data_IF_590923727736
#
_entry.id   IF_590923727736
#
_cell.length_a   1.000
_cell.length_b   1.000
_cell.length_c   1.000
_cell.angle_alpha   90.00
_cell.angle_beta   90.00
_cell.angle_gamma   90.00
#
_symmetry.space_group_name_H-M   'P 1'
#
loop_
_entity.id
_entity.type
_entity.pdbx_description
1 polymer ?
#
# COMPACT_ATOMS: atom_id res chain seq x y z
N UNK A 1 1.22 5.91 -23.71
CA UNK A 1 1.88 5.17 -22.73
C UNK A 1 1.93 3.35 -23.32
N UNK A 2 3.33 3.14 -23.45
CA UNK A 2 3.71 1.67 -23.85
C UNK A 2 3.09 0.70 -23.18
N UNK A 3 2.74 -0.40 -23.71
CA UNK A 3 2.10 -1.53 -23.23
C UNK A 3 3.68 -1.94 -21.57
N UNK A 4 4.80 -1.71 -22.21
CA UNK A 4 6.08 -1.90 -21.50
C UNK A 4 6.35 -1.24 -20.45
N UNK A 5 5.41 0.23 -19.82
CA UNK A 5 5.80 1.00 -19.40
C UNK A 5 5.04 0.76 -18.29
N UNK A 6 3.58 0.39 -18.37
CA UNK A 6 2.21 -0.12 -17.86
C UNK A 6 2.35 -1.20 -17.22
N UNK A 7 3.57 -2.21 -17.56
CA UNK A 7 3.67 -3.73 -16.60
C UNK A 7 5.33 -2.65 -15.65
N UNK A 8 5.98 -2.05 -15.90
CA UNK A 8 6.46 -1.80 -14.70
C UNK A 8 6.12 -0.70 -14.17
N UNK A 9 4.82 -0.68 -13.77
CA UNK A 9 4.21 0.50 -13.01
C UNK A 9 3.81 -0.48 -11.69
N UNK A 10 3.09 -1.45 -12.57
CA UNK A 10 2.17 -2.28 -11.82
C UNK A 10 2.05 -3.54 -12.38
N UNK A 11 2.57 -4.79 -11.89
CA UNK A 11 3.39 -5.65 -12.25
C UNK A 11 2.01 -7.02 -12.04
N UNK A 12 1.13 -7.40 -13.46
CA UNK A 12 0.00 -7.97 -13.00
C UNK A 12 -1.28 -7.53 -13.64
N UNK A 13 -1.41 -6.10 -14.05
CA UNK A 13 -2.87 -5.28 -14.65
C UNK A 13 -2.24 -5.10 -15.96
N UNK A 14 -3.62 -5.50 -16.70
CA UNK A 14 -3.98 -5.21 -18.28
C UNK A 14 -3.48 -3.81 -18.42
N UNK A 15 -3.67 -3.23 -19.59
CA UNK A 15 -3.32 -2.01 -19.75
C UNK A 15 -4.79 -1.41 -20.07
N UNK A 16 -6.40 -1.79 -19.79
CA UNK A 16 -7.64 -1.36 -19.15
C UNK A 16 -7.80 -1.34 -17.58
N UNK A 17 -6.96 -2.39 -16.90
CA UNK A 17 -7.14 -2.45 -15.73
C UNK A 17 -6.26 -0.87 -15.23
N UNK A 18 -5.37 -0.98 -15.95
CA UNK A 18 -4.10 0.08 -15.30
C UNK A 18 -5.25 2.21 -15.58
N UNK A 19 -5.40 1.84 -16.58
CA UNK A 19 -6.67 2.78 -17.09
C UNK A 19 -7.60 3.36 -16.04
N UNK A 20 -8.25 2.20 -15.86
CA UNK A 20 -8.97 2.35 -14.57
C UNK A 20 -8.18 2.44 -12.89
N UNK A 21 -7.24 2.48 -12.94
CA UNK A 21 -6.88 3.24 -11.70
C UNK A 21 -6.90 4.68 -11.21
N UNK A 22 -7.53 5.51 -12.22
CA UNK A 22 -7.79 7.03 -11.89
C UNK A 22 -9.57 6.73 -11.90
N UNK A 23 -10.05 7.00 -10.86
CA UNK A 23 -11.44 7.06 -10.80
C UNK A 23 -12.19 8.06 -10.53
N UNK A 24 -11.32 8.99 -10.51
CA UNK A 24 -11.72 10.65 -10.73
C UNK A 24 -10.85 11.19 -11.57
N UNK A 25 -11.40 11.68 -12.68
CA UNK A 25 -10.43 12.53 -13.61
C UNK A 25 -10.32 13.60 -13.63
N UNK A 26 -10.88 14.57 -12.11
CA UNK A 26 -11.05 15.91 -11.72
C UNK A 26 -9.82 15.80 -11.04
N UNK A 27 -9.37 14.85 -10.51
CA UNK A 27 -8.49 14.37 -8.98
C UNK A 27 -6.87 14.92 -9.61
N UNK A 28 -7.09 14.75 -10.94
CA UNK A 28 -5.58 14.18 -11.80
C UNK A 28 -5.62 14.72 -12.74
N UNK A 29 -5.70 16.48 -12.49
CA UNK A 29 -5.89 18.09 -13.57
C UNK A 29 -4.66 17.49 -14.57
N UNK A 30 -3.46 17.05 -13.86
CA UNK A 30 -1.94 17.32 -14.77
C UNK A 30 -1.57 15.77 -14.39
N UNK A 31 -1.44 14.87 -15.04
CA UNK A 31 -0.17 13.44 -14.57
C UNK A 31 1.12 13.88 -14.19
N UNK A 32 1.36 13.50 -12.99
CA UNK A 32 2.57 13.81 -12.52
C UNK A 32 3.63 13.35 -13.01
N UNK A 33 4.92 13.99 -13.83
CA UNK A 33 6.03 13.58 -14.60
C UNK A 33 6.14 11.91 -14.37
N UNK A 34 6.51 11.38 -15.83
CA UNK A 34 6.27 9.99 -16.01
C UNK A 34 7.37 9.95 -15.16
N UNK A 35 7.56 9.19 -14.31
CA UNK A 35 8.40 8.34 -13.93
C UNK A 35 8.65 7.14 -13.79
N UNK A 36 9.89 6.35 -14.22
CA UNK A 36 10.12 4.96 -14.31
C UNK A 36 11.05 4.62 -13.25
N UNK A 37 10.86 3.29 -12.76
CA UNK A 37 11.22 2.42 -11.58
C UNK A 37 12.57 1.73 -12.09
N UNK A 38 13.51 1.75 -11.11
CA UNK A 38 14.95 0.58 -11.47
C UNK A 38 15.32 0.80 -9.46
N UNK A 39 15.04 -0.60 -9.97
CA UNK A 39 15.71 -0.89 -8.56
C UNK A 39 17.25 -1.65 -8.98
N UNK A 40 18.19 -1.33 -8.19
CA UNK A 40 19.58 -1.32 -7.65
C UNK A 40 20.08 -1.73 -6.66
N UNK A 41 20.77 -3.10 -6.23
CA UNK A 41 21.17 -3.47 -5.19
C UNK A 41 20.87 -3.14 -3.77
N UNK A 42 19.80 -4.10 -3.82
CA UNK A 42 18.72 -4.17 -2.75
C UNK A 42 18.03 -2.30 -2.57
N UNK A 43 17.78 -1.33 -3.47
CA UNK A 43 17.24 0.17 -3.03
C UNK A 43 16.27 0.05 -4.48
N UNK A 44 15.51 1.21 -3.85
CA UNK A 44 14.70 1.56 -5.05
C UNK A 44 14.82 3.22 -5.60
N UNK A 45 15.14 3.13 -6.92
CA UNK A 45 14.67 4.50 -7.58
C UNK A 45 13.64 4.85 -8.51
N UNK A 46 13.45 6.00 -8.56
CA UNK A 46 12.78 6.77 -9.83
C UNK A 46 13.40 7.76 -10.86
N UNK A 47 13.37 7.45 -11.84
CA UNK A 47 13.35 8.40 -12.74
C UNK A 47 12.75 8.86 -13.65
N UNK A 48 12.75 10.19 -14.07
CA UNK A 48 12.09 10.97 -14.99
C UNK A 48 13.19 11.58 -15.99
N UNK A 49 13.07 11.63 -17.27
CA UNK A 49 13.26 12.02 -18.82
C UNK A 49 12.48 13.13 -19.08
N UNK A 50 12.99 14.86 -19.30
CA UNK A 50 12.10 15.56 -19.34
C UNK A 50 12.73 16.04 -21.18
N UNK A 51 11.85 16.90 -21.75
CA UNK A 51 11.49 16.94 -23.28
C UNK A 51 12.72 17.19 -23.78
N UNK A 52 14.22 17.90 -23.01
CA UNK A 52 15.23 18.18 -23.94
C UNK A 52 16.34 16.22 -23.76
N UNK A 53 15.47 15.54 -22.97
CA UNK A 53 16.32 14.30 -22.33
C UNK A 53 17.43 14.55 -21.56
N UNK A 54 16.77 15.00 -20.71
CA UNK A 54 17.97 15.62 -19.21
C UNK A 54 17.50 14.63 -18.45
N UNK A 55 17.64 13.94 -17.17
CA UNK A 55 17.17 12.59 -16.66
C UNK A 55 17.82 13.17 -14.94
N UNK A 56 16.71 13.25 -14.25
CA UNK A 56 16.40 13.43 -12.62
C UNK A 56 16.59 12.31 -12.09
N UNK A 57 17.02 11.89 -10.99
CA UNK A 57 16.77 10.64 -10.34
C UNK A 57 15.89 11.29 -9.08
N UNK A 58 15.66 10.26 -8.32
CA UNK A 58 14.63 10.28 -6.61
C UNK A 58 15.17 8.99 -6.48
N UNK A 59 15.25 9.31 -5.33
CA UNK A 59 15.70 7.98 -4.14
C UNK A 59 13.76 7.65 -3.70
N UNK A 60 13.64 6.35 -3.42
CA UNK A 60 12.34 5.90 -3.28
C UNK A 60 12.42 6.28 -2.24
N UNK A 61 11.23 6.54 -1.65
CA UNK A 61 10.80 6.66 -0.10
C UNK A 61 11.25 5.55 0.87
N UNK A 62 10.90 4.65 0.91
CA UNK A 62 11.31 3.04 1.50
C UNK A 62 12.88 3.28 1.87
N UNK A 63 13.73 3.45 0.24
CA UNK A 63 15.12 3.61 0.31
C UNK A 63 15.49 4.68 1.25
N UNK A 64 14.88 5.51 1.21
CA UNK A 64 15.46 6.69 2.40
C UNK A 64 15.14 6.56 3.87
N UNK A 65 14.14 5.86 3.75
CA UNK A 65 13.74 5.31 5.70
C UNK A 65 15.05 4.17 5.82
N UNK A 66 15.30 3.26 4.88
CA UNK A 66 16.53 2.00 4.99
C UNK A 66 17.32 2.28 5.64
N UNK A 67 17.77 3.85 4.75
CA UNK A 67 19.49 4.16 4.80
C UNK A 67 19.68 5.37 6.15
N UNK A 68 18.16 6.06 6.31
CA UNK A 68 18.60 7.04 7.32
C UNK A 68 18.24 6.71 8.68
N UNK A 69 17.04 5.65 8.60
CA UNK A 69 16.80 5.27 9.93
C UNK A 69 17.48 4.03 10.66
N UNK A 70 17.84 3.60 12.04
CA UNK A 70 19.17 2.66 12.43
C UNK A 70 17.63 1.07 12.51
N UNK A 71 18.65 0.40 12.12
CA UNK A 71 18.00 -0.77 12.34
C UNK A 71 17.30 -1.41 13.96
N UNK A 72 16.41 -1.87 13.41
CA UNK A 72 15.77 -2.05 14.64
C UNK A 72 16.52 -3.18 15.69
N UNK A 73 16.51 -2.83 16.50
CA UNK A 73 17.29 -3.92 18.23
C UNK A 73 16.26 -5.00 17.98
N UNK A 74 15.13 -4.83 17.56
CA UNK A 74 14.52 -6.10 17.54
C UNK A 74 14.78 -7.21 15.86
N UNK A 75 14.69 -6.17 14.77
CA UNK A 75 15.14 -6.89 13.87
C UNK A 75 16.34 -7.87 13.96
N UNK A 76 17.74 -6.82 14.61
CA UNK A 76 18.97 -7.38 14.52
C UNK A 76 18.86 -8.99 15.69
N UNK A 77 18.24 -8.80 16.77
CA UNK A 77 17.82 -9.77 17.55
C UNK A 77 17.21 -11.11 16.47
N UNK A 78 16.43 -11.04 15.93
CA UNK A 78 16.17 -11.97 14.72
C UNK A 78 16.66 -12.24 14.33
N UNK A 79 17.27 -11.57 13.27
CA UNK A 79 18.33 -12.37 12.23
C UNK A 79 19.59 -12.91 13.35
N UNK A 80 19.59 -12.95 14.82
CA UNK A 80 20.77 -13.08 15.30
C UNK A 80 20.05 -15.13 16.16
N UNK A 81 18.84 -14.82 16.18
CA UNK A 81 18.14 -15.91 16.46
C UNK A 81 17.66 -16.73 15.84
N UNK A 82 17.57 -16.37 14.11
CA UNK A 82 17.08 -17.21 13.30
C UNK A 82 18.32 -18.50 12.43
N UNK A 83 19.00 -16.80 12.60
CA UNK A 83 20.47 -17.34 11.24
C UNK A 83 20.70 -16.58 9.81
N UNK A 84 21.41 -15.98 9.59
CA UNK A 84 21.74 -15.21 8.23
C UNK A 84 20.34 -15.28 7.25
N UNK A 85 20.98 -16.87 6.77
CA UNK A 85 20.42 -17.33 5.59
C UNK A 85 19.03 -17.62 5.76
N UNK A 86 18.58 -18.63 6.84
CA UNK A 86 17.17 -18.83 7.08
C UNK A 86 16.29 -17.21 6.86
N UNK A 87 16.85 -16.18 8.21
CA UNK A 87 16.17 -15.18 7.74
C UNK A 87 15.61 -14.19 6.54
N UNK A 88 16.66 -14.43 5.54
CA UNK A 88 17.27 -14.11 4.07
C UNK A 88 15.60 -14.57 3.38
N UNK A 89 15.92 -16.00 3.16
CA UNK A 89 14.63 -16.84 2.77
C UNK A 89 13.56 -16.38 3.43
N UNK A 90 13.21 -16.49 4.75
CA UNK A 90 11.90 -15.69 5.29
C UNK A 90 11.67 -14.20 4.69
N UNK A 91 12.49 -13.64 4.62
CA UNK A 91 12.28 -12.45 4.29
C UNK A 91 11.87 -12.20 2.83
N UNK A 92 12.41 -13.02 2.08
CA UNK A 92 12.26 -13.17 0.16
C UNK A 92 10.57 -13.67 -0.21
N UNK A 93 10.33 -14.79 0.45
CA UNK A 93 9.07 -15.71 0.80
C UNK A 93 8.23 -14.43 1.29
N UNK A 94 8.30 -13.36 2.20
CA UNK A 94 7.04 -12.66 2.87
C UNK A 94 7.14 -11.56 1.94
N UNK A 95 8.00 -10.53 0.82
CA UNK A 95 8.10 -10.26 -0.18
C UNK A 95 7.33 -10.77 -1.08
N UNK A 96 7.28 -11.68 -1.69
CA UNK A 96 6.21 -12.81 -2.53
C UNK A 96 4.52 -12.26 -1.66
N UNK A 97 5.21 -12.52 -0.66
CA UNK A 97 3.52 -12.55 -0.14
C UNK A 97 2.74 -11.57 -0.30
N UNK A 98 3.35 -10.47 0.04
CA UNK A 98 3.27 -9.03 -0.06
C UNK A 98 3.16 -8.49 -1.25
N UNK A 99 3.80 -8.90 -2.61
CA UNK A 99 3.51 -8.61 -3.66
C UNK A 99 1.89 -9.33 -4.55
N UNK A 100 1.93 -10.69 -3.89
CA UNK A 100 0.53 -11.13 -4.78
C UNK A 100 -0.43 -10.29 -3.49
N UNK A 101 -0.15 -9.87 -1.89
CA UNK A 101 -1.61 -9.82 -1.50
C UNK A 101 -1.83 -8.63 -2.74
N UNK A 102 -0.72 -7.44 -2.68
CA UNK A 102 -1.30 -5.98 -3.11
C UNK A 102 -1.87 -6.24 -4.77
N UNK A 103 -1.24 -7.30 -5.64
CA UNK A 103 -2.12 -7.41 -6.66
C UNK A 103 -3.69 -7.68 -6.52
N UNK A 104 -3.83 -9.00 -5.86
CA UNK A 104 -5.24 -9.10 -5.17
C UNK A 104 -5.69 -7.95 -4.87
N UNK A 105 -5.69 -7.37 -3.78
CA UNK A 105 -6.10 -5.90 -3.17
C UNK A 105 -6.46 -4.92 -4.46
N UNK A 106 -5.69 -4.59 -5.30
CA UNK A 106 -5.90 -3.88 -6.32
C UNK A 106 -7.08 -4.67 -7.51
N UNK A 107 -7.19 -5.61 -7.77
CA UNK A 107 -8.27 -6.79 -8.38
C UNK A 107 -9.11 -5.96 -7.86
N UNK A 108 -9.05 -6.31 -6.49
CA UNK A 108 -10.56 -6.00 -5.68
C UNK A 108 -10.75 -4.40 -5.61
N UNK A 109 -10.20 -3.28 -5.62
CA UNK A 109 -10.49 -2.06 -5.39
C UNK A 109 -10.84 -1.43 -6.96
N UNK A 110 -10.28 -2.02 -8.14
CA UNK A 110 -10.58 -1.70 -9.30
C UNK A 110 -11.91 -2.32 -9.67
N UNK A 111 -12.04 -4.02 -9.70
CA UNK A 111 -13.39 -4.29 -9.61
C UNK A 111 -14.93 -4.37 -8.99
N UNK A 112 -14.02 -3.72 -7.46
CA UNK A 112 -15.29 -4.08 -6.71
C UNK A 112 -15.92 -5.11 -6.22
N UNK A 113 -15.04 -6.44 -6.80
CA UNK A 113 -15.54 -7.87 -6.12
C UNK A 113 -14.39 -8.28 -5.63
N UNK A 114 -14.84 -8.65 -4.89
CA UNK A 114 -14.09 -9.58 -3.94
C UNK A 114 -14.59 -11.41 -4.26
N UNK A 115 -13.55 -12.05 -5.23
CA UNK A 115 -13.59 -13.12 -6.00
C UNK A 115 -12.63 -14.00 -5.10
N UNK A 116 -12.89 -14.91 -4.52
CA UNK A 116 -11.81 -15.92 -4.35
C UNK A 116 -11.81 -17.48 -4.86
N UNK A 117 -12.80 -16.99 -6.08
CA UNK A 117 -13.12 -18.98 -6.43
C UNK A 117 -11.94 -19.06 -6.97
N UNK A 118 -11.45 -18.56 -8.00
CA UNK A 118 -9.87 -18.11 -8.84
C UNK A 118 -8.71 -17.77 -8.04
N UNK A 119 -8.49 -17.53 -7.02
CA UNK A 119 -7.23 -17.41 -6.18
C UNK A 119 -6.25 -18.23 -6.46
N UNK A 120 -6.95 -19.40 -6.36
CA UNK A 120 -5.62 -20.66 -6.33
C UNK A 120 -5.37 -20.82 -7.71
N UNK A 121 -6.04 -20.37 -8.43
CA UNK A 121 -4.87 -20.62 -10.00
C UNK A 121 -4.44 -19.34 -10.37
N UNK A 122 -4.47 -18.47 -9.68
CA UNK A 122 -4.07 -16.76 -10.03
C UNK A 122 -2.57 -16.76 -9.18
N UNK A 123 -2.62 -18.04 -7.93
CA UNK A 123 -1.40 -17.93 -7.03
C UNK A 123 -0.69 -18.90 -7.53
N UNK A 124 -1.47 -20.07 -8.34
CA UNK A 124 -0.49 -21.21 -8.70
C UNK A 124 0.23 -20.40 -10.02
N UNK A 125 -0.39 -19.77 -10.75
CA UNK A 125 0.18 -18.95 -12.70
C UNK A 125 1.18 -18.19 -11.51
N UNK A 126 1.14 -17.19 -10.60
CA UNK A 126 2.16 -16.39 -10.17
C UNK A 126 3.03 -16.82 -9.60
N UNK A 127 2.88 -18.08 -9.18
CA UNK A 127 4.32 -19.12 -8.69
C UNK A 127 5.38 -20.02 -9.27
N UNK A 128 4.84 -20.05 -10.73
CA UNK A 128 4.98 -20.00 -11.86
C UNK A 128 5.63 -19.18 -12.26
N UNK A 129 5.39 -18.32 -12.70
CA UNK A 129 5.65 -16.33 -13.35
C UNK A 129 7.05 -16.19 -12.78
N UNK A 130 6.78 -15.96 -11.30
CA UNK A 130 8.22 -15.73 -10.50
C UNK A 130 9.15 -16.87 -9.72
N UNK A 131 9.02 -17.82 -10.42
CA UNK A 131 9.86 -19.34 -10.36
C UNK A 131 9.97 -19.11 -8.88
N UNK A 132 9.18 -19.31 -7.83
CA UNK A 132 9.10 -19.19 -6.82
C UNK A 132 8.50 -21.16 -6.50
N UNK A 133 9.41 -21.57 -5.22
CA UNK A 133 8.97 -23.07 -4.91
C UNK A 133 7.22 -23.44 -4.88
N UNK A 134 6.89 -24.48 -4.90
CA UNK A 134 5.75 -24.55 -4.99
C UNK A 134 4.91 -24.74 -3.47
N UNK A 135 6.28 -24.95 -2.26
CA UNK A 135 5.83 -25.30 -1.10
C UNK A 135 5.13 -23.62 -0.92
N UNK A 136 5.04 -22.48 -1.79
CA UNK A 136 4.79 -21.15 -1.42
C UNK A 136 3.16 -21.56 -1.03
N UNK A 137 2.59 -22.36 -1.67
CA UNK A 137 1.02 -22.71 -1.38
C UNK A 137 0.35 -22.22 -0.18
N UNK A 138 1.44 -22.93 0.64
CA UNK A 138 0.72 -22.91 2.36
C UNK A 138 0.41 -21.37 2.31
N UNK A 139 0.86 -20.30 1.92
CA UNK A 139 -0.10 -19.44 2.15
C UNK A 139 -0.81 -18.78 1.54
N UNK A 140 -1.82 -19.60 0.71
CA UNK A 140 -3.34 -19.50 0.31
C UNK A 140 -4.53 -19.49 1.07
N UNK A 141 -4.40 -20.00 2.12
CA UNK A 141 -5.82 -19.60 3.09
C UNK A 141 -5.21 -18.53 4.11
N UNK A 142 -4.24 -18.14 4.38
CA UNK A 142 -3.19 -16.59 4.89
C UNK A 142 -4.02 -15.70 4.01
N UNK A 143 -3.82 -16.11 2.70
CA UNK A 143 -3.73 -14.77 1.59
C UNK A 143 -5.42 -14.43 1.35
N UNK A 144 -6.16 -15.22 1.08
CA UNK A 144 -7.55 -15.55 1.14
C UNK A 144 -8.16 -14.53 2.75
N UNK A 145 -7.04 -14.76 3.39
CA UNK A 145 -8.23 -14.56 4.90
C UNK A 145 -7.71 -12.75 4.67
N UNK A 146 -6.54 -12.43 4.59
CA UNK A 146 -6.08 -11.16 3.90
C UNK A 146 -6.57 -10.29 3.81
N UNK A 147 -7.15 -10.91 1.76
CA UNK A 147 -8.45 -10.01 1.04
C UNK A 147 -9.71 -10.08 1.79
N UNK A 148 -9.82 -11.03 2.37
CA UNK A 148 -11.63 -10.95 3.33
C UNK A 148 -11.03 -9.42 4.05
N UNK A 149 -10.39 -9.83 4.85
CA UNK A 149 -10.58 -8.60 6.08
C UNK A 149 -10.30 -6.98 4.98
N UNK A 150 -9.39 -6.96 4.20
CA UNK A 150 -9.15 -5.87 3.98
C UNK A 150 -10.60 -5.73 2.87
N UNK A 151 -11.42 -6.58 2.24
CA UNK A 151 -12.86 -5.86 1.17
C UNK A 151 -13.70 -5.78 2.43
N UNK A 152 -13.57 -6.36 3.87
CA UNK A 152 -14.55 -6.34 4.78
C UNK A 152 -13.65 -4.53 5.50
N UNK A 153 -12.88 -4.46 5.68
CA UNK A 153 -12.45 -2.62 6.29
C UNK A 153 -13.17 -1.86 5.20
N UNK A 154 -13.04 -2.70 3.61
CA UNK A 154 -13.52 -1.46 2.62
C UNK A 154 -15.13 -0.65 3.13
N UNK A 155 -15.92 -2.37 2.95
CA UNK A 155 -17.67 -2.32 3.34
C UNK A 155 -17.89 -1.39 4.75
N UNK A 156 -16.61 -1.61 5.89
CA UNK A 156 -16.98 -0.86 7.10
C UNK A 156 -16.14 0.25 7.58
N UNK A 157 -15.56 1.19 6.36
CA UNK A 157 -15.21 2.31 6.79
C UNK A 157 -15.91 3.42 4.86
N UNK A 158 -16.75 2.41 4.63
CA UNK A 158 -16.81 3.14 2.84
C UNK A 158 -16.03 3.46 2.05
N UNK A 159 -15.24 3.13 1.36
CA UNK A 159 -13.95 2.94 1.05
C UNK A 159 -14.38 3.61 -0.38
N UNK A 160 -13.85 4.72 -0.81
CA UNK A 160 -13.84 5.27 -2.35
C UNK A 160 -12.89 5.38 -2.44
N UNK A 161 -11.70 4.73 -3.46
CA UNK A 161 -10.57 4.64 -3.88
C UNK A 161 -10.65 6.38 -5.02
N UNK A 162 -9.75 7.19 -4.81
CA UNK A 162 -9.44 8.54 -5.62
C UNK A 162 -7.96 7.55 -6.34
N UNK A 163 -7.05 7.15 -6.03
CA UNK A 163 -5.89 6.65 -7.11
C UNK A 163 -5.42 5.27 -6.39
N UNK A 164 -4.64 4.66 -6.78
CA UNK A 164 -4.25 3.22 -6.62
C UNK A 164 -3.04 3.35 -7.26
N UNK A 165 -1.84 2.75 -6.37
CA UNK A 165 -0.72 2.43 -6.79
C UNK A 165 -0.21 3.59 -7.27
N UNK A 166 -0.26 4.92 -7.63
CA UNK A 166 0.20 6.68 -7.70
C UNK A 166 1.37 6.65 -7.49
N UNK A 167 2.28 6.68 -8.62
CA UNK A 167 3.77 6.74 -8.41
C UNK A 167 4.07 8.71 -8.50
N UNK A 168 4.56 9.23 -7.70
CA UNK A 168 4.65 10.40 -7.61
C UNK A 168 6.37 10.72 -7.18
N UNK A 169 6.57 11.97 -7.82
CA UNK A 169 7.96 12.43 -7.09
C UNK A 169 7.83 13.65 -6.67
N UNK A 170 8.78 14.39 -5.87
CA UNK A 170 8.93 15.40 -4.88
C UNK A 170 10.05 16.11 -5.42
N UNK A 171 10.36 17.82 -5.06
CA UNK A 171 11.11 18.53 -5.43
C UNK A 171 12.24 18.16 -4.39
N UNK A 172 12.57 17.93 -3.21
CA UNK A 172 13.27 17.23 -2.46
C UNK A 172 13.92 16.28 -2.98
N UNK A 173 14.25 15.51 -4.08
CA UNK A 173 14.86 14.21 -4.74
C UNK A 173 14.41 13.14 -4.28
N UNK A 174 12.76 13.21 -3.97
CA UNK A 174 12.67 11.27 -3.28
C UNK A 174 10.92 11.16 -3.90
N UNK A 175 10.97 10.03 -4.41
CA UNK A 175 9.52 9.66 -4.97
C UNK A 175 8.97 8.03 -4.78
N UNK A 176 7.39 7.97 -4.19
CA UNK A 176 7.36 7.05 -3.99
C UNK A 176 5.75 6.68 -4.93
N UNK A 177 5.47 5.30 -4.55
CA UNK A 177 4.32 4.67 -5.26
C UNK A 177 3.34 4.85 -3.82
N UNK A 178 2.04 5.40 -3.63
CA UNK A 178 1.05 5.25 -2.98
C UNK A 178 0.36 4.32 -3.13
N UNK A 179 0.29 3.28 -2.30
CA UNK A 179 -0.94 2.20 -2.48
C UNK A 179 -2.03 2.38 -2.74
N UNK A 180 -2.95 3.47 -1.87
CA UNK A 180 -3.94 3.73 -2.06
C UNK A 180 -4.11 5.16 -1.70
N UNK A 181 -4.79 6.16 -2.59
CA UNK A 181 -5.29 6.88 -1.94
C UNK A 181 -6.85 7.10 -2.12
N UNK A 182 -7.68 7.60 -0.94
CA UNK A 182 -9.20 6.93 -0.97
C UNK A 182 -10.20 8.40 0.15
N UNK A 183 -11.20 8.44 -0.29
CA UNK A 183 -12.37 8.97 1.12
C UNK A 183 -12.68 7.65 1.56
N UNK A 184 -12.90 8.31 3.01
CA UNK A 184 -13.11 6.84 3.64
C UNK A 184 -13.98 7.48 5.04
N UNK A 185 -14.97 6.77 5.61
CA UNK A 185 -15.51 7.42 7.06
C UNK A 185 -15.19 6.45 7.99
N UNK A 186 -14.51 7.51 9.01
CA UNK A 186 -14.24 7.19 10.24
C UNK A 186 -14.85 7.54 11.60
N UNK A 187 -14.61 6.97 12.52
CA UNK A 187 -15.51 7.39 13.96
C UNK A 187 -14.26 7.83 14.17
N UNK A 188 -14.55 9.26 14.64
CA UNK A 188 -14.11 10.12 15.96
C UNK A 188 -14.62 9.80 16.99
N UNK A 189 -13.85 9.70 18.00
CA UNK A 189 -14.90 9.85 19.40
C UNK A 189 -14.29 10.95 20.15
N UNK A 190 -15.89 11.13 20.15
CA UNK A 190 -16.37 12.30 20.73
C UNK A 190 -15.77 12.27 22.25
N UNK A 191 -16.34 13.99 22.77
CA UNK A 191 -16.37 14.00 24.71
C UNK A 191 -17.30 12.85 24.91
N UNK A 192 -16.87 12.59 26.24
CA UNK A 192 -18.04 12.08 26.97
C UNK A 192 -19.10 12.93 27.81
N UNK A 193 -20.15 11.88 26.95
CA UNK A 193 -21.43 12.34 27.06
C UNK A 193 -22.38 11.91 28.48
N UNK A 194 -23.30 11.39 28.03
CA UNK A 194 -24.43 10.76 28.39
C UNK A 194 -23.89 9.05 28.92
N UNK A 195 -24.33 8.44 30.05
CA UNK A 195 -24.08 7.40 30.10
C UNK A 195 -25.08 6.03 29.36
N UNK A 196 -24.64 5.12 29.39
CA UNK A 196 -25.78 3.79 29.11
C UNK A 196 -26.80 3.53 30.36
N UNK A 197 -27.76 3.84 29.39
CA UNK A 197 -28.85 3.69 30.04
C UNK A 197 -29.36 2.08 30.41
N UNK A 198 -28.96 0.98 29.75
CA UNK A 198 -29.38 -0.43 29.70
C UNK A 198 -28.18 -1.37 29.44
N UNK A 199 -27.96 -2.50 29.78
CA UNK A 199 -26.88 -3.37 29.34
C UNK A 199 -25.82 -3.68 30.15
N UNK A 200 -25.24 -4.60 29.96
CA UNK A 200 -23.76 -5.12 30.73
C UNK A 200 -23.35 -3.74 30.98
N UNK A 201 -23.08 -2.56 30.07
CA UNK A 201 -22.32 -1.21 30.59
C UNK A 201 -23.17 -0.10 31.11
N UNK A 202 -24.01 -0.65 31.40
CA UNK A 202 -25.00 0.56 32.61
C UNK A 202 -24.63 1.24 33.51
N UNK A 203 -24.56 2.45 33.34
CA UNK A 203 -23.83 3.55 33.98
C UNK A 203 -22.34 3.96 33.92
N UNK A 204 -22.05 3.16 32.80
CA UNK A 204 -20.74 3.85 32.48
C UNK A 204 -20.48 4.69 31.57
N UNK A 205 -19.86 5.91 31.56
CA UNK A 205 -19.55 7.01 30.48
C UNK A 205 -19.83 6.57 29.09
N UNK A 206 -20.48 7.60 28.11
CA UNK A 206 -20.52 6.79 26.51
C UNK A 206 -19.82 8.39 25.90
N UNK A 207 -19.20 7.43 25.25
CA UNK A 207 -18.31 8.57 24.15
C UNK A 207 -19.47 8.83 22.99
N UNK A 208 -19.46 10.10 22.50
CA UNK A 208 -20.06 10.35 21.39
C UNK A 208 -19.32 9.94 20.36
N UNK A 209 -19.83 9.60 19.28
CA UNK A 209 -19.09 9.01 17.64
C UNK A 209 -19.76 9.89 16.77
N UNK A 210 -18.88 10.78 16.20
CA UNK A 210 -19.05 11.41 14.98
C UNK A 210 -18.56 10.60 13.38
N UNK A 211 -19.28 10.48 12.63
CA UNK A 211 -18.71 9.35 11.87
C UNK A 211 -18.29 10.96 10.22
N UNK A 212 -16.94 10.66 10.40
CA UNK A 212 -16.28 12.01 9.15
C UNK A 212 -15.88 11.09 8.43
N UNK A 213 -16.37 11.88 7.17
CA UNK A 213 -15.19 11.84 6.17
C UNK A 213 -14.10 12.34 5.86
N UNK A 214 -13.25 11.54 5.36
CA UNK A 214 -11.68 11.72 5.25
C UNK A 214 -10.61 11.54 3.86
N UNK A 215 -10.39 12.28 3.28
CA UNK A 215 -9.18 11.80 2.70
C UNK A 215 -7.77 11.00 3.06
N UNK A 216 -8.04 9.96 2.88
CA UNK A 216 -6.93 8.97 3.54
C UNK A 216 -5.65 8.56 2.19
N UNK A 217 -4.20 8.38 3.27
CA UNK A 217 -3.58 7.57 2.59
C UNK A 217 -3.18 5.97 3.04
N UNK A 218 -3.37 5.11 2.30
CA UNK A 218 -3.28 3.84 2.74
C UNK A 218 -2.14 3.02 2.54
N UNK A 219 -1.40 2.24 3.09
CA UNK A 219 -0.25 1.66 2.86
C UNK A 219 -0.22 0.06 3.43
N UNK A 220 -0.59 -0.87 2.35
CA UNK A 220 -1.04 -2.28 2.23
C UNK A 220 0.25 -3.13 3.35
N UNK A 221 0.29 -3.12 4.55
CA UNK A 221 1.39 -4.49 5.34
C UNK A 221 0.70 -5.31 5.73
N UNK A 222 1.52 -6.30 5.41
CA UNK A 222 1.32 -7.71 6.32
C UNK A 222 2.69 -8.05 7.28
N UNK A 223 1.66 -8.48 8.65
CA UNK A 223 2.88 -8.55 9.69
C UNK A 223 2.06 -8.73 10.93
N UNK A 224 2.76 -8.65 12.08
CA UNK A 224 2.28 -8.38 13.37
C UNK A 224 1.89 -6.96 13.57
N UNK A 225 0.36 -6.79 14.40
CA UNK A 225 0.13 -5.76 14.96
C UNK A 225 1.13 -5.44 15.47
N UNK A 226 1.21 -3.59 14.43
CA UNK A 226 2.32 -2.92 15.59
C UNK A 226 2.50 -1.57 14.67
N UNK A 227 2.87 -0.59 15.06
CA UNK A 227 2.91 0.69 14.09
C UNK A 227 4.26 0.66 14.57
N UNK A 228 5.18 1.23 13.71
CA UNK A 228 6.53 1.26 13.68
C UNK A 228 6.45 2.69 13.09
N UNK A 229 7.86 3.57 13.75
CA UNK A 229 8.14 4.35 12.98
C UNK A 229 8.32 4.95 11.74
N UNK A 230 9.02 3.82 11.39
CA UNK A 230 9.35 3.60 9.87
C UNK A 230 8.23 4.14 8.58
N UNK A 231 6.85 3.22 9.93
CA UNK A 231 5.22 3.77 8.56
C UNK A 231 5.01 5.07 8.86
N UNK A 232 5.25 5.55 10.05
CA UNK A 232 4.65 6.86 10.17
C UNK A 232 5.47 7.92 9.29
N UNK A 233 6.54 7.86 9.34
CA UNK A 233 7.39 8.39 8.23
C UNK A 233 7.17 8.26 6.76
N UNK A 234 6.97 7.17 6.24
CA UNK A 234 6.47 6.49 4.97
C UNK A 234 5.37 7.02 4.78
N UNK A 235 4.30 7.09 5.57
CA UNK A 235 2.82 7.76 5.41
C UNK A 235 3.14 9.38 5.02
N UNK A 236 3.57 9.90 5.86
CA UNK A 236 4.04 11.28 5.99
C UNK A 236 4.53 11.68 4.70
N UNK A 237 5.60 11.18 4.68
CA UNK A 237 5.90 11.45 2.64
C UNK A 237 5.54 10.97 1.96
N UNK A 238 4.35 9.88 1.83
CA UNK A 238 3.26 9.81 0.95
C UNK A 238 2.38 10.94 0.40
N UNK A 239 2.07 11.23 2.11
CA UNK A 239 1.15 12.50 2.04
C UNK A 239 1.99 13.59 0.72
N UNK A 240 2.99 13.85 1.61
CA UNK A 240 3.58 15.30 1.14
C UNK A 240 3.79 15.19 -0.70
N UNK A 241 3.98 13.70 -0.68
CA UNK A 241 4.14 13.62 -2.79
C UNK A 241 2.18 13.94 -2.92
N UNK A 242 1.29 13.47 -2.21
CA UNK A 242 0.28 13.82 -2.93
C UNK A 242 -0.48 15.22 -2.49
N UNK A 243 0.31 15.85 -1.59
CA UNK A 243 -0.36 17.22 -1.48
C UNK A 243 0.46 18.09 -2.69
N UNK A 244 1.95 17.66 -3.03
CA UNK A 244 2.72 18.43 -3.79
C UNK A 244 1.97 18.20 -4.89
N UNK A 245 1.71 16.80 -5.75
CA UNK A 245 1.17 16.55 -7.34
C UNK A 245 0.32 17.37 -7.51
N UNK A 246 -0.93 17.08 -6.33
CA UNK A 246 -2.41 16.92 -6.65
C UNK A 246 -2.54 18.02 -6.10
N UNK A 247 -1.98 19.04 -5.15
CA UNK A 247 -2.86 20.29 -4.75
C UNK A 247 -4.31 19.80 -3.89
N UNK A 248 -4.10 18.76 -3.02
CA UNK A 248 -5.17 18.30 -2.35
C UNK A 248 -5.22 18.56 -0.88
N UNK A 249 -5.68 18.38 -0.21
CA UNK A 249 -5.30 18.07 1.41
C UNK A 249 -5.53 16.24 1.81
N UNK A 250 -4.87 16.17 2.23
CA UNK A 250 -5.16 14.75 3.14
C UNK A 250 -5.14 14.87 4.45
N UNK A 251 -6.34 14.35 5.22
CA UNK A 251 -6.51 15.13 6.59
C UNK A 251 -5.89 13.71 7.72
#
# INVERSE_FOLDING_TARGET
MSDKQIHDLAPGLSSEEMSALFFDSDVLQEQPVQLYRVDFDQSRYYYSVDQKGDLTVYTSVTTLISITMPTSKHLIKWYAEMGWEAAKEYSEEMAHYGTFMHIEIQKLLISRKCDLTEIDKRLEDYIAGERIGWSFMKHLEPLKKDILAFAQFMIDHDVKPLAIELVMAHPDGYAGAVDLYCEMSIDEMGEWGEVYASGERKGEPKRTKKNLRVKAVIDFKRGRKGFYESHEIQLHAYRNLLVYNLNTSVD
#
